data_IF_575605486405
#
_entry.id   IF_575605486405
#
_cell.length_a   1.000
_cell.length_b   1.000
_cell.length_c   1.000
_cell.angle_alpha   90.00
_cell.angle_beta   90.00
_cell.angle_gamma   90.00
#
_symmetry.space_group_name_H-M   'P 1'
#
loop_
_entity.id
_entity.type
_entity.pdbx_description
1 polymer ?
#
# COMPACT_ATOMS: atom_id res chain seq x y z
N UNK A 1 -19.78 5.87 -20.30
CA UNK A 1 -20.39 5.03 -18.66
C UNK A 1 -22.14 4.79 -19.21
N UNK A 2 -22.73 5.69 -19.95
CA UNK A 2 -24.21 5.59 -20.09
C UNK A 2 -25.25 6.44 -18.96
N UNK A 3 -26.20 6.64 -18.96
CA UNK A 3 -27.05 7.68 -18.10
C UNK A 3 -27.22 7.07 -16.90
N UNK A 4 -28.06 5.72 -16.91
CA UNK A 4 -28.27 5.41 -15.84
C UNK A 4 -27.39 5.14 -14.67
N UNK A 5 -25.76 4.45 -15.56
CA UNK A 5 -24.61 4.80 -14.28
C UNK A 5 -23.82 5.83 -13.98
N UNK A 6 -24.42 6.84 -14.87
CA UNK A 6 -24.24 8.18 -14.47
C UNK A 6 -24.77 8.97 -13.60
N UNK A 7 -25.87 8.35 -13.48
CA UNK A 7 -27.16 9.15 -12.04
C UNK A 7 -26.74 8.55 -11.07
N UNK A 8 -26.07 7.10 -10.95
CA UNK A 8 -25.75 6.23 -9.36
C UNK A 8 -24.49 7.31 -9.29
N UNK A 9 -23.32 7.07 -9.81
CA UNK A 9 -22.13 7.97 -9.73
C UNK A 9 -22.08 9.19 -9.51
N UNK A 10 -22.91 10.22 -9.61
CA UNK A 10 -23.26 11.40 -9.33
C UNK A 10 -23.98 11.68 -8.21
N UNK A 11 -24.87 10.83 -7.72
CA UNK A 11 -25.67 10.30 -6.31
C UNK A 11 -24.35 10.23 -5.35
N UNK A 12 -23.42 8.73 -5.56
CA UNK A 12 -22.40 8.60 -4.65
C UNK A 12 -21.70 9.54 -4.66
N UNK A 13 -21.26 10.68 -5.53
CA UNK A 13 -20.47 11.42 -5.18
C UNK A 13 -20.90 12.35 -3.91
N UNK A 14 -22.18 12.95 -3.93
CA UNK A 14 -22.93 13.24 -2.71
C UNK A 14 -23.04 12.56 -1.21
N UNK A 15 -22.67 11.33 -1.57
CA UNK A 15 -22.31 10.45 -0.02
C UNK A 15 -21.18 10.71 0.57
N UNK A 16 -20.71 10.41 1.81
CA UNK A 16 -19.47 10.20 2.83
C UNK A 16 -18.89 8.66 2.08
N UNK A 17 -17.59 8.80 2.02
CA UNK A 17 -16.70 7.87 1.65
C UNK A 17 -16.66 6.64 2.00
N UNK A 18 -16.63 5.39 1.75
CA UNK A 18 -16.81 4.36 2.41
C UNK A 18 -15.06 4.62 2.95
N UNK A 19 -15.44 4.01 4.66
CA UNK A 19 -14.19 3.60 5.55
C UNK A 19 -13.95 2.07 4.98
N UNK A 20 -12.06 2.04 5.58
CA UNK A 20 -11.82 0.57 4.94
C UNK A 20 -10.53 0.53 5.49
N UNK A 21 -10.11 -0.66 6.42
CA UNK A 21 -8.75 -1.28 6.79
C UNK A 21 -8.72 -2.33 6.27
N UNK A 22 -7.46 -2.69 6.23
CA UNK A 22 -6.65 -4.40 6.09
C UNK A 22 -5.93 -4.54 7.00
N UNK A 23 -6.05 -5.86 7.51
CA UNK A 23 -5.75 -6.21 8.82
C UNK A 23 -4.46 -6.87 8.22
N UNK A 24 -3.00 -6.84 9.11
CA UNK A 24 -1.54 -7.71 9.31
C UNK A 24 -1.77 -9.19 9.54
N UNK A 25 -1.99 -10.00 8.78
CA UNK A 25 -1.66 -11.51 9.30
C UNK A 25 -1.09 -11.74 10.03
N UNK A 26 0.18 -11.15 9.82
CA UNK A 26 1.84 -11.56 10.59
C UNK A 26 1.88 -10.98 11.81
N UNK A 27 0.80 -9.92 12.15
CA UNK A 27 0.87 -9.49 13.24
C UNK A 27 -0.32 -9.63 14.23
N UNK A 28 -1.86 -9.71 13.84
CA UNK A 28 -2.92 -10.27 14.15
C UNK A 28 -2.87 -11.28 14.88
N UNK A 29 -3.33 -11.69 15.83
CA UNK A 29 -3.98 -13.06 16.38
C UNK A 29 -5.06 -13.82 15.71
N UNK A 30 -5.24 -15.00 15.35
CA UNK A 30 -6.73 -15.18 14.87
C UNK A 30 -7.72 -15.05 15.69
N UNK A 31 -7.31 -14.75 17.25
CA UNK A 31 -8.57 -14.57 18.21
C UNK A 31 -9.42 -12.48 17.76
N UNK A 32 -8.29 -11.86 17.08
CA UNK A 32 -8.08 -10.47 16.84
C UNK A 32 -9.09 -10.44 15.25
N UNK A 33 -8.87 -11.38 14.89
CA UNK A 33 -9.02 -11.32 13.33
C UNK A 33 -10.34 -12.24 13.49
N UNK A 34 -10.76 -12.80 14.03
CA UNK A 34 -12.13 -13.29 14.09
C UNK A 34 -12.82 -12.55 15.14
N UNK A 35 -12.76 -11.25 16.01
CA UNK A 35 -13.46 -10.63 16.24
C UNK A 35 -13.78 -9.58 15.15
N UNK A 36 -12.96 -9.17 13.89
CA UNK A 36 -12.95 -8.25 13.22
C UNK A 36 -14.03 -8.82 11.93
N UNK A 37 -14.14 -10.18 12.04
CA UNK A 37 -14.92 -10.55 11.01
C UNK A 37 -16.24 -10.78 11.99
N UNK A 38 -16.98 -10.46 12.42
CA UNK A 38 -18.22 -10.63 13.81
C UNK A 38 -18.58 -8.79 13.98
N UNK A 39 -17.91 -8.32 13.74
CA UNK A 39 -17.92 -6.48 13.94
C UNK A 39 -18.24 -6.03 12.80
N UNK A 40 -17.53 -6.39 11.45
CA UNK A 40 -17.46 -5.67 10.23
C UNK A 40 -17.38 -6.64 8.86
N UNK A 41 -18.09 -5.54 8.13
CA UNK A 41 -18.56 -6.37 6.67
C UNK A 41 -17.07 -6.75 6.25
N UNK A 42 -16.24 -7.26 5.47
CA UNK A 42 -15.34 -8.22 4.29
C UNK A 42 -15.41 -7.41 2.71
N UNK A 43 -14.15 -6.35 2.48
CA UNK A 43 -14.02 -6.50 1.44
C UNK A 43 -14.31 -7.39 0.72
N UNK A 44 -14.58 -7.66 -0.22
CA UNK A 44 -15.34 -8.69 -1.08
C UNK A 44 -14.07 -9.20 -1.98
N UNK A 45 -13.06 -8.28 -2.15
CA UNK A 45 -11.87 -9.04 -2.95
C UNK A 45 -10.33 -8.63 -1.98
N UNK A 46 -10.83 -8.42 -1.22
CA UNK A 46 -9.38 -8.78 0.06
C UNK A 46 -9.91 -9.19 1.38
N UNK A 47 -9.43 -10.48 1.33
CA UNK A 47 -9.50 -11.18 2.53
C UNK A 47 -9.23 -10.42 4.17
N UNK A 48 -8.07 -10.07 4.09
CA UNK A 48 -7.66 -8.94 5.23
C UNK A 48 -8.57 -7.47 5.24
N UNK A 49 -9.44 -7.08 4.49
CA UNK A 49 -10.08 -5.96 4.42
C UNK A 49 -11.30 -5.96 5.03
N UNK A 50 -11.63 -4.91 5.56
CA UNK A 50 -12.89 -4.67 6.41
C UNK A 50 -13.50 -2.90 5.83
N UNK A 51 -14.77 -2.94 5.74
CA UNK A 51 -15.21 -2.13 6.08
C UNK A 51 -15.98 -1.35 7.66
N UNK A 52 -15.49 0.10 7.90
CA UNK A 52 -15.67 0.56 8.94
C UNK A 52 -17.41 1.18 9.18
N UNK A 53 -18.17 1.20 9.73
CA UNK A 53 -19.51 1.70 10.27
C UNK A 53 -19.11 3.47 10.04
N UNK A 54 -17.97 3.70 10.87
CA UNK A 54 -17.83 5.15 10.52
C UNK A 54 -16.04 5.19 10.78
N UNK A 55 -15.80 6.99 10.86
CA UNK A 55 -14.12 6.49 10.41
C UNK A 55 -13.66 7.02 12.50
N UNK A 56 -13.48 6.42 12.67
CA UNK A 56 -12.38 6.59 14.31
C UNK A 56 -11.33 7.30 14.07
N UNK A 57 -10.84 8.15 15.14
CA UNK A 57 -9.73 8.93 15.23
C UNK A 57 -8.32 7.67 14.92
N UNK A 58 -7.96 7.76 13.90
CA UNK A 58 -6.94 6.87 13.79
C UNK A 58 -5.20 6.71 14.58
N UNK A 59 -5.29 7.88 14.31
CA UNK A 59 -4.09 8.57 15.12
C UNK A 59 -3.64 8.10 16.70
N UNK A 60 -5.11 8.23 17.53
CA UNK A 60 -5.22 7.35 18.71
C UNK A 60 -5.36 6.01 18.96
N UNK A 61 -5.03 5.03 18.18
CA UNK A 61 -5.32 3.71 18.48
C UNK A 61 -3.58 3.42 17.89
N UNK A 62 -2.67 2.66 19.17
CA UNK A 62 -1.62 2.03 19.44
C UNK A 62 -1.45 0.94 18.29
N UNK A 63 -2.63 0.28 17.68
CA UNK A 63 -2.67 -0.84 16.99
C UNK A 63 -2.16 -0.33 15.55
N UNK A 64 -2.78 0.68 15.43
CA UNK A 64 -2.16 1.33 13.82
C UNK A 64 -1.18 1.57 13.99
N UNK A 65 -0.27 2.09 14.31
CA UNK A 65 1.07 2.90 14.73
C UNK A 65 2.08 0.94 15.03
N UNK A 66 1.98 -0.16 15.63
CA UNK A 66 2.05 -1.18 15.72
C UNK A 66 2.23 -1.74 14.26
N UNK A 67 0.95 -1.59 13.12
CA UNK A 67 1.04 -2.28 11.82
C UNK A 67 0.14 -2.93 12.13
N UNK A 68 -0.69 -3.33 13.28
CA UNK A 68 -2.20 -4.34 12.71
C UNK A 68 -2.85 -4.14 12.04
N UNK A 69 -2.81 -3.19 11.28
CA UNK A 69 -3.37 -2.49 10.65
C UNK A 69 -3.50 -1.55 9.26
N UNK A 70 -3.69 -1.41 8.20
CA UNK A 70 -3.69 -0.10 7.37
C UNK A 70 -4.77 0.39 7.07
N UNK A 71 -4.94 1.74 7.06
CA UNK A 71 -5.88 2.32 6.70
C UNK A 71 -5.97 2.73 5.35
N UNK A 72 -7.07 1.77 4.86
CA UNK A 72 -6.75 1.90 2.58
C UNK A 72 -8.29 1.85 2.27
N UNK A 73 -8.37 2.59 0.95
CA UNK A 73 -9.24 2.37 0.15
C UNK A 73 -9.55 1.02 0.16
N UNK A 74 -10.65 0.50 0.01
CA UNK A 74 -11.20 -0.60 -1.04
C UNK A 74 -10.90 -1.32 -2.01
N UNK A 75 -11.00 -0.20 -3.28
CA UNK A 75 -10.52 -0.72 -3.95
C UNK A 75 -9.02 -0.97 -4.69
N UNK A 76 -8.46 -0.29 -3.79
CA UNK A 76 -7.19 -0.26 -3.47
C UNK A 76 -6.29 -1.09 -2.86
N UNK A 77 -7.20 -2.54 -2.42
CA UNK A 77 -6.99 -3.58 -1.98
C UNK A 77 -6.92 -4.72 -2.53
N UNK A 78 -7.70 -4.12 -4.08
CA UNK A 78 -7.70 -5.01 -5.24
C UNK A 78 -5.95 -5.33 -5.78
N UNK A 79 -5.49 -5.28 -5.65
CA UNK A 79 -4.15 -5.19 -6.04
C UNK A 79 -3.51 -6.97 -5.61
N UNK A 80 -4.31 -7.01 -3.97
CA UNK A 80 -4.18 -8.66 -3.57
C UNK A 80 -4.95 -9.26 -4.30
N UNK A 81 -5.97 -9.37 -4.96
CA UNK A 81 -6.42 -10.17 -5.67
C UNK A 81 -5.92 -10.79 -7.10
N UNK A 82 -5.57 -9.69 -7.60
CA UNK A 82 -4.64 -9.69 -8.61
C UNK A 82 -3.26 -10.28 -8.87
N UNK A 83 -2.73 -10.38 -8.08
CA UNK A 83 -1.54 -10.80 -7.53
C UNK A 83 -1.63 -12.24 -7.13
N UNK A 84 -3.06 -12.50 -5.92
CA UNK A 84 -3.20 -14.03 -6.12
C UNK A 84 -3.74 -14.84 -7.13
N UNK A 85 -4.01 -14.44 -7.88
CA UNK A 85 -4.63 -14.85 -9.49
C UNK A 85 -3.54 -14.97 -10.76
N UNK A 86 -2.57 -14.11 -10.77
CA UNK A 86 -2.10 -13.71 -12.11
C UNK A 86 -0.57 -13.99 -11.40
N UNK A 87 0.12 -13.71 -10.51
CA UNK A 87 1.33 -14.13 -10.04
C UNK A 87 1.82 -15.40 -10.36
N UNK A 88 2.74 -15.33 -11.78
CA UNK A 88 3.61 -16.57 -11.90
C UNK A 88 4.39 -17.26 -10.33
N UNK A 89 4.17 -18.82 -10.59
CA UNK A 89 4.91 -19.63 -9.35
C UNK A 89 6.02 -19.13 -9.37
N UNK A 90 6.60 -19.07 -7.60
CA UNK A 90 7.54 -18.98 -7.08
C UNK A 90 8.25 -17.19 -7.77
N UNK A 91 8.00 -16.34 -7.31
CA UNK A 91 8.10 -14.95 -8.05
C UNK A 91 9.46 -14.83 -6.94
N UNK A 92 11.01 -13.89 -7.34
CA UNK A 92 11.55 -13.94 -6.39
C UNK A 92 11.93 -12.70 -6.10
N UNK A 93 11.30 -11.77 -7.08
CA UNK A 93 11.35 -9.97 -6.90
C UNK A 93 10.18 -9.57 -7.68
N UNK A 94 9.76 -8.43 -6.63
CA UNK A 94 8.77 -7.85 -7.23
C UNK A 94 9.34 -6.30 -6.97
N UNK A 95 7.93 -5.31 -7.40
CA UNK A 95 8.32 -3.72 -7.47
C UNK A 95 6.97 -3.14 -7.44
N UNK A 96 6.79 -2.19 -6.51
CA UNK A 96 5.86 -0.94 -6.53
C UNK A 96 6.81 0.00 -6.86
N UNK A 97 6.47 0.46 -8.00
CA UNK A 97 6.94 1.96 -8.54
C UNK A 97 6.85 2.95 -8.42
N UNK A 98 5.42 3.22 -7.66
CA UNK A 98 4.97 4.86 -7.14
C UNK A 98 4.46 4.12 -5.50
N UNK A 99 4.94 4.30 -5.06
CA UNK A 99 4.38 3.18 -3.78
C UNK A 99 3.56 4.16 -3.02
N UNK A 100 4.19 5.17 -2.64
CA UNK A 100 3.77 5.82 -1.36
C UNK A 100 2.27 6.25 -1.27
N UNK A 101 1.55 6.23 -0.31
CA UNK A 101 2.38 5.99 0.96
C UNK A 101 2.56 4.78 1.36
N UNK A 102 2.27 3.26 0.31
CA UNK A 102 2.67 2.47 1.04
C UNK A 102 1.81 1.49 1.32
N UNK A 103 0.16 1.62 0.86
CA UNK A 103 -0.89 0.44 0.72
C UNK A 103 -0.44 -0.52 -0.04
N UNK A 104 -0.90 -0.14 -1.15
CA UNK A 104 -0.50 -1.10 -2.54
C UNK A 104 0.81 -1.66 -1.68
N UNK A 105 2.11 -1.38 -1.61
CA UNK A 105 3.31 -2.36 -1.16
C UNK A 105 3.33 -2.99 0.27
N UNK A 106 2.13 -2.46 1.22
CA UNK A 106 2.05 -3.57 2.11
C UNK A 106 1.01 -4.78 2.26
N UNK A 107 -0.08 -4.32 0.98
CA UNK A 107 -1.13 -5.51 0.44
C UNK A 107 0.19 -6.86 -0.47
N UNK A 108 0.77 -6.35 -1.47
CA UNK A 108 1.85 -6.99 -2.12
C UNK A 108 2.68 -7.88 -1.05
N UNK A 109 2.84 -7.09 0.07
CA UNK A 109 3.69 -8.05 0.83
C UNK A 109 2.98 -9.11 1.57
N UNK A 110 1.68 -9.05 1.96
CA UNK A 110 1.19 -10.26 2.34
C UNK A 110 0.80 -10.97 1.54
N UNK A 111 0.61 -10.61 0.39
CA UNK A 111 0.75 -12.25 -0.90
C UNK A 111 1.89 -12.55 -0.87
N UNK A 112 2.79 -11.80 -1.42
CA UNK A 112 3.66 -12.01 -1.93
C UNK A 112 4.77 -13.57 -0.91
N UNK A 113 5.21 -14.49 -1.67
CA UNK A 113 6.01 -15.20 -0.55
C UNK A 113 7.19 -14.40 0.23
N UNK A 114 7.38 -15.51 1.47
CA UNK A 114 8.03 -14.47 2.50
C UNK A 114 10.19 -14.49 2.07
N UNK A 115 10.18 -15.02 1.00
CA UNK A 115 11.68 -14.81 1.00
C UNK A 115 11.57 -14.41 -1.20
N UNK A 116 10.17 -13.89 -1.27
CA UNK A 116 10.50 -12.51 -2.49
C UNK A 116 10.91 -11.52 -2.25
N UNK A 117 11.98 -10.96 -2.47
CA UNK A 117 12.21 -9.82 -2.34
C UNK A 117 11.07 -8.40 -2.97
N UNK A 118 10.56 -7.48 -2.00
CA UNK A 118 9.67 -6.54 -2.66
C UNK A 118 10.51 -5.10 -2.08
N UNK A 119 10.62 -4.80 -3.15
CA UNK A 119 11.39 -3.48 -3.48
C UNK A 119 9.76 -2.09 -3.32
N UNK A 120 9.77 -1.13 -3.05
CA UNK A 120 8.80 -0.27 -3.09
C UNK A 120 9.42 0.84 -3.00
N UNK A 121 9.14 1.69 -4.10
CA UNK A 121 9.90 2.93 -4.75
C UNK A 121 8.84 4.29 -4.61
N UNK A 122 9.56 5.30 -4.25
CA UNK A 122 9.19 6.91 -4.31
C UNK A 122 9.95 7.42 -5.01
N UNK A 123 10.14 8.25 -6.02
CA UNK A 123 10.72 9.17 -6.76
C UNK A 123 10.80 10.60 -5.67
N UNK A 124 9.48 11.43 -4.86
CA UNK A 124 9.45 11.96 -4.00
C UNK A 124 9.55 11.44 -2.68
N UNK A 125 11.00 12.52 -2.36
CA UNK A 125 11.64 12.02 -1.32
C UNK A 125 10.52 12.18 0.00
N UNK A 126 9.84 13.39 0.31
CA UNK A 126 8.68 13.83 1.19
C UNK A 126 7.76 12.40 1.17
N UNK A 127 7.54 12.09 0.33
CA UNK A 127 6.49 10.81 0.28
C UNK A 127 7.52 9.67 0.36
N UNK A 128 8.39 9.41 0.17
CA UNK A 128 9.22 7.94 0.33
C UNK A 128 9.34 7.88 1.52
N UNK A 129 9.90 8.78 2.92
CA UNK A 129 9.65 8.72 4.14
C UNK A 129 8.69 8.24 4.53
N UNK A 130 7.31 8.51 4.28
CA UNK A 130 6.08 8.25 4.38
C UNK A 130 6.13 6.05 3.97
N UNK A 131 6.37 6.40 3.19
CA UNK A 131 6.31 5.10 2.34
C UNK A 131 7.35 4.49 3.43
N UNK A 132 8.31 4.82 3.90
CA UNK A 132 9.22 4.32 4.83
C UNK A 132 8.67 4.22 6.25
N UNK A 133 8.30 4.88 6.90
CA UNK A 133 7.76 4.60 7.91
C UNK A 133 6.93 3.57 7.93
N UNK A 134 5.84 3.45 6.81
CA UNK A 134 4.36 2.36 6.36
C UNK A 134 4.98 0.95 6.86
N UNK A 135 6.10 1.16 5.51
CA UNK A 135 6.51 -0.40 5.34
C UNK A 135 7.67 -1.11 7.14
N UNK A 136 8.15 -0.16 7.26
CA UNK A 136 8.50 -0.77 8.44
C UNK A 136 7.52 -0.59 9.37
N UNK A 137 6.42 0.25 9.55
CA UNK A 137 5.08 -0.31 10.55
C UNK A 137 4.73 -1.62 10.37
N UNK A 138 4.66 -2.01 9.20
CA UNK A 138 4.23 -3.36 8.36
C UNK A 138 4.89 -4.49 9.31
N UNK A 139 5.79 -4.18 8.73
CA UNK A 139 7.03 -5.58 8.83
C UNK A 139 6.95 -6.39 7.28
N UNK A 140 7.77 -7.27 7.55
CA UNK A 140 7.78 -8.69 6.42
C UNK A 140 9.52 -7.86 6.15
N UNK A 141 10.04 -9.49 6.27
CA UNK A 141 11.38 -9.86 5.49
C UNK A 141 11.07 -9.24 3.68
N UNK A 142 12.79 -9.49 3.62
CA UNK A 142 13.16 -9.17 2.46
C UNK A 142 12.09 -8.33 1.72
N UNK A 143 12.21 -6.86 2.51
CA UNK A 143 11.38 -5.52 2.48
C UNK A 143 12.80 -4.57 2.35
N UNK A 144 12.39 -3.80 0.99
CA UNK A 144 13.77 -2.88 0.74
C UNK A 144 12.64 -1.48 0.38
N UNK A 145 12.64 -0.15 0.68
CA UNK A 145 12.58 1.00 0.31
C UNK A 145 13.47 2.08 -0.02
N UNK A 146 13.23 2.40 -1.89
CA UNK A 146 13.89 3.35 -2.35
C UNK A 146 13.52 4.41 -2.73
N UNK A 147 14.63 5.78 -3.30
CA UNK A 147 14.00 6.79 -3.05
C UNK A 147 14.37 6.96 -4.95
N UNK A 148 14.03 6.74 -6.05
CA UNK A 148 14.46 6.71 -7.29
C UNK A 148 13.77 6.80 -8.10
N UNK A 149 13.94 7.37 -9.65
CA UNK A 149 13.25 7.07 -10.88
C UNK A 149 13.28 5.75 -11.56
N UNK A 150 12.42 5.70 -12.24
CA UNK A 150 12.08 4.36 -12.94
C UNK A 150 13.49 3.89 -13.68
N UNK A 151 13.91 4.65 -14.29
CA UNK A 151 15.55 4.83 -15.42
C UNK A 151 16.51 3.75 -14.51
N UNK A 152 16.65 4.51 -12.99
CA UNK A 152 17.36 4.11 -12.24
C UNK A 152 17.39 2.21 -11.94
N UNK A 153 16.44 2.23 -12.04
CA UNK A 153 16.51 0.66 -11.84
C UNK A 153 16.96 0.02 -13.11
N UNK A 154 17.00 0.76 -14.25
CA UNK A 154 17.43 0.08 -15.47
C UNK A 154 18.83 0.08 -15.15
N UNK A 155 19.56 1.27 -15.01
CA UNK A 155 21.05 1.23 -14.38
C UNK A 155 21.94 0.59 -13.87
N UNK A 156 20.90 -0.10 -12.95
CA UNK A 156 21.32 -0.60 -11.82
C UNK A 156 21.13 -2.05 -12.83
N UNK A 157 20.52 -2.32 -13.85
CA UNK A 157 20.47 -3.56 -13.52
C UNK A 157 19.48 -5.00 -13.30
N UNK A 158 18.25 -4.31 -12.25
CA UNK A 158 17.44 -5.04 -12.07
C UNK A 158 16.20 -5.38 -12.72
N UNK A 159 15.74 -6.90 -12.82
CA UNK A 159 14.75 -7.66 -13.13
C UNK A 159 13.38 -7.96 -12.23
N UNK A 160 12.69 -8.09 -12.49
CA UNK A 160 11.39 -8.14 -11.26
C UNK A 160 10.36 -9.41 -12.13
N UNK A 161 9.68 -10.08 -11.32
CA UNK A 161 8.68 -10.85 -11.86
C UNK A 161 7.45 -10.19 -11.88
N UNK A 162 7.41 -9.59 -11.48
CA UNK A 162 6.15 -8.24 -10.78
C UNK A 162 6.94 -7.15 -10.65
N UNK A 163 5.95 -6.31 -11.85
CA UNK A 163 6.03 -4.44 -11.69
C UNK A 163 4.28 -3.90 -11.42
N UNK A 164 4.43 -3.07 -10.03
CA UNK A 164 3.22 -2.45 -9.89
C UNK A 164 3.50 -1.36 -10.52
N UNK A 165 2.99 -0.42 -10.95
CA UNK A 165 2.61 0.91 -11.70
C UNK A 165 1.63 1.70 -11.60
N UNK A 166 1.92 2.18 -10.07
CA UNK A 166 0.37 2.63 -9.77
C UNK A 166 0.79 4.42 -9.76
N UNK A 167 0.65 4.97 -10.90
CA UNK A 167 1.46 5.72 -11.25
C UNK A 167 0.63 7.03 -11.28
N UNK A 168 1.24 8.36 -11.06
CA UNK A 168 0.62 9.89 -11.33
C UNK A 168 -0.23 10.04 -11.82
N UNK A 169 -1.48 10.34 -11.67
CA UNK A 169 -2.96 10.89 -12.14
C UNK A 169 -3.29 12.13 -11.97
N UNK A 170 -4.56 12.41 -13.27
CA UNK A 170 -4.89 13.85 -13.24
C UNK A 170 -5.97 13.80 -11.82
N UNK A 171 -6.19 12.35 -10.88
CA UNK A 171 -6.39 12.57 -9.38
C UNK A 171 -8.11 12.54 -9.74
N UNK A 172 -8.84 12.47 -10.78
CA UNK A 172 -10.29 12.54 -10.63
C UNK A 172 -11.12 11.72 -9.60
N UNK A 173 -10.45 10.40 -9.07
CA UNK A 173 -11.22 9.62 -7.72
C UNK A 173 -10.87 10.38 -6.41
N UNK A 174 -10.22 11.72 -6.58
CA UNK A 174 -9.75 12.63 -5.24
C UNK A 174 -11.21 13.13 -4.99
N UNK A 175 -11.86 13.48 -6.35
CA UNK A 175 -12.85 14.79 -6.27
C UNK A 175 -13.36 14.57 -4.93
N UNK A 176 -13.99 13.19 -4.57
CA UNK A 176 -14.75 13.18 -3.39
C UNK A 176 -14.43 13.32 -2.27
N UNK A 177 -13.17 13.09 -1.99
CA UNK A 177 -12.59 13.13 -0.74
C UNK A 177 -11.91 14.64 -0.80
N UNK A 178 -11.86 15.17 -1.73
CA UNK A 178 -11.38 16.43 -1.45
C UNK A 178 -11.79 17.34 -2.72
N UNK A 179 -12.71 17.73 -2.76
CA UNK A 179 -13.47 18.76 -3.89
C UNK A 179 -12.59 19.70 -3.74
N UNK A 180 -11.54 20.50 -3.37
CA UNK A 180 -10.62 21.37 -4.09
C UNK A 180 -10.24 20.95 -5.11
N UNK A 181 -9.92 19.65 -5.27
CA UNK A 181 -8.90 18.78 -6.33
C UNK A 181 -9.86 18.69 -7.71
N UNK A 182 -11.02 19.23 -7.46
CA UNK A 182 -11.76 19.81 -8.71
C UNK A 182 -11.46 20.91 -9.42
N UNK A 183 -10.84 21.70 -9.08
CA UNK A 183 -10.32 23.33 -9.41
C UNK A 183 -8.96 23.21 -9.84
N UNK A 184 -8.08 22.53 -9.36
CA UNK A 184 -7.13 21.44 -10.45
C UNK A 184 -6.70 20.91 -11.34
N UNK A 185 -7.74 20.21 -11.64
CA UNK A 185 -8.41 19.62 -12.74
C UNK A 185 -8.34 20.27 -14.34
N UNK A 186 -7.54 19.56 -14.91
CA UNK A 186 -7.77 20.41 -16.72
C UNK A 186 -7.54 19.15 -17.79
N UNK A 187 -7.88 19.45 -18.70
CA UNK A 187 -7.87 18.68 -20.26
C UNK A 187 -6.26 18.36 -20.45
N UNK A 188 -5.35 19.74 -20.48
CA UNK A 188 -3.78 19.59 -20.38
C UNK A 188 -3.43 19.22 -19.31
N UNK A 189 -4.09 18.98 -18.01
CA UNK A 189 -3.31 18.36 -16.98
C UNK A 189 -3.23 16.59 -17.31
N UNK A 190 -4.81 16.15 -17.93
CA UNK A 190 -4.81 14.87 -18.14
C UNK A 190 -3.71 14.55 -19.40
N UNK A 191 -3.67 15.13 -20.42
CA UNK A 191 -2.69 14.84 -21.42
C UNK A 191 -0.87 14.45 -20.95
N UNK A 192 -0.42 15.40 -19.94
CA UNK A 192 0.82 15.86 -19.07
C UNK A 192 0.66 14.65 -18.61
N UNK A 193 -0.09 14.39 -17.84
CA UNK A 193 -0.53 12.73 -16.73
C UNK A 193 -0.11 11.61 -17.74
N UNK A 194 -0.85 11.63 -18.91
CA UNK A 194 -0.50 10.62 -20.08
C UNK A 194 0.58 10.55 -20.21
N UNK A 195 1.43 11.35 -20.99
CA UNK A 195 2.69 11.36 -21.43
C UNK A 195 3.78 10.95 -20.38
N UNK A 196 3.68 11.61 -18.87
CA UNK A 196 4.62 11.07 -17.97
C UNK A 196 4.10 9.32 -17.40
N UNK A 197 3.27 8.93 -17.43
CA UNK A 197 2.76 7.78 -17.40
C UNK A 197 3.36 6.48 -18.26
N UNK A 198 2.84 7.08 -19.77
CA UNK A 198 3.77 6.34 -20.75
C UNK A 198 6.06 6.34 -20.48
N UNK A 199 6.38 7.50 -20.20
CA UNK A 199 7.44 7.57 -19.88
C UNK A 199 8.18 6.67 -18.88
N UNK A 200 7.07 6.73 -17.90
CA UNK A 200 7.27 5.66 -16.62
C UNK A 200 7.51 4.33 -17.14
N UNK A 201 6.42 4.15 -17.79
CA UNK A 201 6.19 2.62 -18.41
C UNK A 201 7.07 2.37 -18.97
N UNK A 202 7.88 2.84 -20.08
CA UNK A 202 8.57 2.51 -21.06
C UNK A 202 10.44 2.24 -20.17
N UNK A 203 10.33 3.38 -19.06
CA UNK A 203 11.51 3.43 -18.34
C UNK A 203 11.74 2.47 -17.97
N UNK A 204 10.94 1.26 -17.21
CA UNK A 204 10.57 0.44 -15.97
C UNK A 204 10.14 -1.07 -16.78
N UNK A 205 9.78 -0.79 -17.99
CA UNK A 205 9.31 -2.10 -19.02
C UNK A 205 10.54 -3.08 -19.04
N UNK A 206 12.05 -2.63 -19.46
CA UNK A 206 13.08 -3.25 -19.58
C UNK A 206 13.12 -4.13 -18.38
N UNK A 207 12.68 -3.81 -16.90
CA UNK A 207 13.18 -4.54 -16.20
C UNK A 207 11.67 -5.26 -15.44
N UNK A 208 11.01 -5.24 -16.35
CA UNK A 208 10.32 -6.82 -16.15
C UNK A 208 11.00 -7.77 -16.86
N UNK A 209 10.89 -8.84 -16.46
CA UNK A 209 11.28 -10.07 -17.03
C UNK A 209 10.45 -10.83 -17.96
N UNK A 210 11.05 -11.13 -19.06
CA UNK A 210 9.58 -12.29 -19.68
C UNK A 210 8.69 -12.90 -18.99
N UNK A 211 7.63 -13.08 -19.75
CA UNK A 211 6.61 -13.89 -18.74
C UNK A 211 6.55 -13.34 -17.41
N UNK A 212 6.82 -11.83 -16.93
CA UNK A 212 6.72 -11.08 -15.95
C UNK A 212 5.33 -10.67 -16.03
N UNK A 213 4.87 -10.24 -14.97
CA UNK A 213 3.65 -9.39 -14.75
C UNK A 213 3.48 -7.84 -14.56
N UNK A 214 2.69 -7.03 -15.47
CA UNK A 214 2.88 -5.66 -15.03
C UNK A 214 1.63 -5.81 -14.04
N UNK A 215 1.55 -4.98 -13.31
CA UNK A 215 0.04 -4.34 -12.78
C UNK A 215 0.03 -2.76 -13.00
N UNK A 216 -0.87 -2.32 -13.71
CA UNK A 216 -1.10 -0.71 -14.35
C UNK A 216 -1.99 -0.32 -13.73
N UNK A 217 -2.32 0.83 -12.76
CA UNK A 217 -3.38 1.20 -12.20
C UNK A 217 -3.30 2.78 -11.79
N UNK A 218 -4.47 3.55 -11.79
CA UNK A 218 -4.56 4.95 -11.53
C UNK A 218 -5.95 5.10 -10.64
N UNK A 219 -6.03 6.26 -10.19
CA UNK A 219 -7.08 6.75 -9.14
C UNK A 219 -7.71 7.97 -10.17
N UNK A 220 -8.10 7.81 -11.37
CA UNK A 220 -8.96 8.22 -12.68
C UNK A 220 -9.63 7.63 -13.03
N UNK A 221 -10.93 8.57 -14.10
CA UNK A 221 -11.88 7.84 -14.74
C UNK A 221 -11.93 8.23 -16.36
N UNK A 222 -10.90 9.09 -16.49
CA UNK A 222 -11.37 9.17 -18.37
C UNK A 222 -10.44 7.86 -18.82
N UNK A 223 -10.48 7.79 -19.69
CA UNK A 223 -10.03 7.27 -20.92
C UNK A 223 -8.52 6.95 -21.44
N UNK A 224 -8.29 8.37 -21.27
CA UNK A 224 -7.20 8.61 -21.88
C UNK A 224 -5.75 8.53 -21.07
N UNK A 225 -6.00 8.48 -19.78
CA UNK A 225 -5.16 8.02 -19.00
C UNK A 225 -5.06 6.04 -18.20
N UNK A 226 -5.82 5.53 -19.20
CA UNK A 226 -6.19 4.35 -18.55
C UNK A 226 -6.51 3.20 -19.56
N UNK A 227 -7.74 3.17 -20.62
CA UNK A 227 -7.86 2.06 -21.71
C UNK A 227 -6.64 2.45 -22.73
N UNK A 228 -6.65 3.70 -23.13
CA UNK A 228 -5.40 4.44 -24.10
C UNK A 228 -3.79 4.52 -23.96
N UNK A 229 -3.77 3.94 -22.58
CA UNK A 229 -2.62 3.44 -22.52
C UNK A 229 -2.77 2.19 -22.50
N UNK A 230 -3.25 1.34 -22.14
CA UNK A 230 -3.51 0.03 -22.20
C UNK A 230 -2.78 -0.49 -23.33
N UNK A 231 -3.72 0.05 -24.19
CA UNK A 231 -3.84 0.04 -25.90
C UNK A 231 -2.39 0.50 -26.26
N UNK A 232 -1.73 1.41 -25.77
CA UNK A 232 -0.10 2.04 -26.60
C UNK A 232 0.54 0.83 -25.66
N UNK A 233 0.69 0.27 -24.31
CA UNK A 233 1.31 -0.51 -23.90
C UNK A 233 1.17 -1.87 -25.00
N UNK A 234 -0.13 -2.43 -25.21
CA UNK A 234 -0.11 -3.60 -26.35
C UNK A 234 0.52 -3.04 -27.59
N UNK A 235 0.45 -1.93 -28.24
CA UNK A 235 0.83 -1.67 -29.69
C UNK A 235 2.56 -1.44 -29.49
N UNK A 236 3.09 -0.66 -28.73
CA UNK A 236 4.12 -0.63 -28.38
C UNK A 236 5.33 -1.11 -28.23
N UNK A 237 4.77 -2.24 -26.96
CA UNK A 237 5.46 -3.09 -25.88
C UNK A 237 5.13 -4.39 -25.64
N UNK A 238 4.36 -4.51 -26.84
CA UNK A 238 3.75 -5.73 -26.97
C UNK A 238 2.86 -6.34 -25.73
N UNK A 239 2.67 -5.92 -24.96
CA UNK A 239 2.22 -6.23 -23.53
C UNK A 239 1.00 -7.24 -24.38
N UNK A 240 0.36 -8.20 -23.07
CA UNK A 240 -0.08 -8.70 -23.51
C UNK A 240 -1.67 -8.65 -22.08
N UNK A 241 -2.96 -7.96 -22.13
CA UNK A 241 -3.44 -7.84 -21.21
C UNK A 241 -4.32 -9.20 -20.85
N UNK A 242 -3.94 -9.22 -19.27
CA UNK A 242 -5.03 -10.58 -19.22
C UNK A 242 -6.21 -10.02 -18.16
N UNK A 243 -6.78 -11.44 -18.30
CA UNK A 243 -8.11 -11.19 -17.53
C UNK A 243 -7.97 -11.42 -16.36
N UNK A 244 -8.83 -10.59 -14.98
CA UNK A 244 -8.93 -10.71 -13.81
C UNK A 244 -10.13 -11.05 -13.84
N UNK A 245 -10.42 -12.14 -12.76
CA UNK A 245 -11.76 -12.86 -12.66
C UNK A 245 -12.37 -12.18 -11.17
N UNK A 246 -13.49 -11.39 -11.75
CA UNK A 246 -14.44 -10.46 -10.92
C UNK A 246 -15.79 -11.45 -10.64
N UNK A 247 -16.43 -10.90 -9.21
CA UNK A 247 -17.76 -11.74 -9.31
C UNK A 247 -18.86 -11.10 -9.20
N UNK A 248 -19.72 -11.21 -10.04
CA UNK A 248 -20.72 -10.12 -10.43
C UNK A 248 -21.16 -9.09 -9.44
N UNK A 249 -21.69 -9.56 -8.09
CA UNK A 249 -21.75 -8.93 -7.14
C UNK A 249 -21.22 -7.33 -6.81
N UNK A 250 -19.54 -7.24 -7.09
CA UNK A 250 -18.91 -6.57 -6.61
C UNK A 250 -19.23 -5.13 -7.36
N UNK A 251 -19.71 -5.02 -8.58
CA UNK A 251 -20.10 -4.15 -9.24
C UNK A 251 -18.93 -3.49 -9.95
N UNK A 252 -17.41 -3.99 -10.20
CA UNK A 252 -16.58 -4.07 -11.37
C UNK A 252 -16.78 -3.78 -12.40
N UNK A 253 -16.63 -2.55 -13.25
CA UNK A 253 -17.20 -3.18 -15.08
C UNK A 253 -15.46 -2.73 -15.90
N UNK A 254 -15.52 -3.21 -17.32
CA UNK A 254 -14.74 -3.32 -17.71
C UNK A 254 -14.34 -1.94 -18.48
N UNK A 255 -13.90 -2.06 -19.71
CA UNK A 255 -13.52 -0.97 -20.19
C UNK A 255 -14.64 -0.18 -20.51
N UNK A 256 -14.35 1.79 -20.41
CA UNK A 256 -14.99 2.63 -21.13
C UNK A 256 -14.76 3.06 -22.43
N UNK A 257 -13.73 3.07 -22.86
CA UNK A 257 -13.23 3.24 -24.27
C UNK A 257 -13.92 2.61 -25.60
N UNK A 258 -14.73 2.91 -26.49
CA UNK A 258 -15.50 2.49 -27.28
C UNK A 258 -14.55 2.09 -28.37
N UNK A 259 -15.16 0.98 -29.06
CA UNK A 259 -14.13 -0.23 -29.27
C UNK A 259 -12.79 -0.78 -28.83
N UNK A 260 -12.91 -0.47 -27.76
CA UNK A 260 -11.96 -1.64 -27.34
C UNK A 260 -11.99 -2.28 -25.80
N UNK A 261 -12.31 -3.58 -26.12
CA UNK A 261 -12.39 -3.88 -25.10
C UNK A 261 -11.57 -5.29 -24.63
N UNK A 262 -10.63 -4.42 -23.78
CA UNK A 262 -9.76 -5.07 -23.05
C UNK A 262 -9.61 -5.52 -22.14
N UNK A 263 -9.31 -6.26 -21.23
CA UNK A 263 -9.83 -7.09 -19.96
C UNK A 263 -8.96 -5.96 -19.09
N UNK A 264 -10.13 -5.15 -18.21
CA UNK A 264 -9.53 -4.02 -17.44
C UNK A 264 -10.52 -3.92 -16.34
N UNK A 265 -10.20 -3.69 -15.14
CA UNK A 265 -11.52 -3.30 -14.17
C UNK A 265 -11.24 -2.06 -14.03
N UNK A 266 -12.32 -1.52 -13.53
CA UNK A 266 -12.77 0.05 -13.18
C UNK A 266 -13.96 -0.23 -11.49
N UNK A 267 -13.07 0.53 -11.04
CA UNK A 267 -14.06 0.83 -9.70
C UNK A 267 -14.52 2.32 -9.76
N UNK A 268 -15.81 1.91 -9.66
CA UNK A 268 -16.74 3.33 -9.59
C UNK A 268 -18.05 3.69 -8.52
N UNK A 269 -17.38 4.79 -7.84
CA UNK A 269 -18.51 5.40 -6.98
C UNK A 269 -19.88 4.99 -7.17
N UNK A 270 -21.12 4.47 -6.32
CA UNK A 270 -22.31 4.02 -6.52
C UNK A 270 -22.47 2.77 -7.69
N UNK A 271 -21.41 2.24 -7.94
CA UNK A 271 -21.28 0.91 -8.88
C UNK A 271 -20.91 -0.30 -7.92
N UNK A 272 -19.34 0.37 -7.49
CA UNK A 272 -18.95 -0.54 -5.84
C UNK A 272 -18.67 0.43 -4.63
N UNK A 273 -18.38 -0.17 -3.52
CA UNK A 273 -18.64 0.07 -2.26
C UNK A 273 -17.01 0.88 -2.31
N UNK A 274 -16.31 2.00 -3.19
CA UNK A 274 -15.11 1.85 -2.89
C UNK A 274 -15.00 3.43 -3.81
N UNK A 275 -13.99 4.29 -3.76
CA UNK A 275 -13.37 4.89 -4.49
C UNK A 275 -12.96 4.73 -5.81
N UNK A 276 -12.93 5.47 -6.64
CA UNK A 276 -12.05 5.46 -8.43
C UNK A 276 -10.99 5.06 -8.26
N UNK A 277 -10.88 3.79 -9.08
CA UNK A 277 -9.94 3.27 -9.68
C UNK A 277 -9.79 2.57 -10.92
N UNK A 278 -8.75 2.74 -11.75
CA UNK A 278 -8.49 1.64 -12.82
C UNK A 278 -7.39 0.76 -12.82
N UNK A 279 -6.97 -0.62 -12.53
CA UNK A 279 -6.71 -1.30 -12.66
C UNK A 279 -6.49 -2.51 -14.17
N UNK A 280 -5.39 -2.73 -14.83
CA UNK A 280 -5.18 -3.63 -15.74
C UNK A 280 -4.03 -4.43 -15.55
N UNK A 281 -3.61 -5.57 -15.32
CA UNK A 281 -3.27 -6.82 -15.61
C UNK A 281 -2.31 -7.09 -16.81
N UNK A 282 -1.08 -7.23 -17.13
CA UNK A 282 -0.01 -7.03 -18.41
C UNK A 282 0.82 -7.98 -18.25
N UNK A 283 0.75 -8.89 -19.60
CA UNK A 283 2.24 -9.86 -19.02
C UNK A 283 3.57 -9.58 -20.47
N UNK A 284 4.08 -9.75 -20.07
CA UNK A 284 5.49 -9.51 -20.84
C UNK A 284 5.59 -10.93 -21.47
N UNK A 285 5.50 -10.63 -23.15
CA UNK A 285 6.05 -11.84 -24.05
C UNK A 285 7.21 -12.30 -23.82
N UNK A 286 7.06 -14.20 -24.17
CA UNK A 286 8.42 -14.55 -23.94
C UNK A 286 7.91 -15.72 -22.30
N UNK A 287 9.29 -16.41 -22.24
CA UNK A 287 9.74 -17.28 -20.59
C UNK A 287 10.80 -17.41 -20.87
N UNK A 288 11.21 -16.47 -19.27
CA UNK A 288 12.60 -16.86 -18.96
C UNK A 288 12.86 -17.38 -17.52
N UNK A 289 13.83 -18.11 -16.79
CA UNK A 289 13.43 -18.82 -15.65
C UNK A 289 14.49 -17.81 -15.25
N UNK A 290 13.66 -17.18 -14.21
CA UNK A 290 13.92 -16.27 -13.25
C UNK A 290 14.83 -16.59 -11.89
N UNK A 291 16.09 -15.99 -11.46
CA UNK A 291 17.38 -16.04 -10.91
C UNK A 291 17.37 -15.38 -9.73
N UNK A 292 17.08 -15.79 -8.83
CA UNK A 292 17.06 -15.10 -7.92
C UNK A 292 18.12 -14.28 -7.45
N UNK A 293 17.54 -13.13 -6.89
CA UNK A 293 18.93 -11.67 -6.46
C UNK A 293 18.77 -11.79 -5.48
N UNK A 294 20.13 -12.36 -4.67
CA UNK A 294 20.24 -12.58 -3.26
C UNK A 294 21.86 -12.39 -2.80
N UNK A 295 22.33 -11.88 -1.67
CA UNK A 295 23.27 -11.71 -1.26
C UNK A 295 24.25 -10.59 -1.76
N UNK A 296 25.43 -10.42 -2.24
CA UNK A 296 26.23 -10.19 -2.74
C UNK A 296 26.11 -9.64 -4.17
N UNK A 297 25.36 -10.70 -4.97
CA UNK A 297 24.63 -9.61 -6.35
C UNK A 297 23.77 -8.36 -5.75
N UNK A 298 23.01 -9.16 -4.86
CA UNK A 298 21.62 -7.64 -5.05
C UNK A 298 22.69 -6.41 -4.11
N UNK A 299 22.83 -6.64 -2.80
CA UNK A 299 23.94 -5.95 -2.04
C UNK A 299 24.66 -4.69 -3.62
N UNK A 300 25.20 -4.94 -4.48
CA UNK A 300 25.95 -4.46 -5.95
C UNK A 300 24.74 -3.83 -6.48
N UNK A 301 23.78 -4.50 -6.78
CA UNK A 301 22.54 -3.64 -7.62
C UNK A 301 22.26 -2.29 -6.71
N UNK A 302 22.15 -2.55 -5.32
CA UNK A 302 21.16 -1.61 -4.59
C UNK A 302 22.36 -0.86 -4.16
N UNK A 303 24.25 -0.94 -4.87
CA UNK A 303 24.68 0.80 -4.40
C UNK A 303 24.55 1.50 -5.51
N UNK A 304 23.78 1.33 -6.57
CA UNK A 304 23.31 1.63 -7.69
C UNK A 304 22.12 2.86 -7.39
N UNK A 305 21.35 2.72 -6.29
CA UNK A 305 20.01 2.95 -5.72
C UNK A 305 20.11 4.14 -4.71
N UNK A 306 19.64 4.69 -4.35
CA UNK A 306 18.92 5.43 -2.88
C UNK A 306 18.43 4.68 -2.12
N UNK A 307 18.96 3.53 -1.50
CA UNK A 307 18.20 3.16 -0.14
C UNK A 307 17.91 3.28 0.44
N UNK A 308 16.39 4.04 1.33
CA UNK A 308 16.39 4.21 2.64
C UNK A 308 15.80 3.32 3.91
N UNK A 309 15.41 2.25 3.29
CA UNK A 309 15.64 1.15 4.28
C UNK A 309 15.70 -0.18 3.70
N UNK A 310 15.89 -1.04 4.48
CA UNK A 310 16.04 -2.80 4.24
C UNK A 310 15.93 -3.30 5.46
N UNK A 311 15.17 -4.19 5.29
CA UNK A 311 14.18 -5.04 6.52
C UNK A 311 15.03 -5.90 7.05
N UNK A 312 15.53 -5.82 7.94
CA UNK A 312 17.00 -6.60 9.02
C UNK A 312 15.97 -7.64 9.97
N UNK A 313 16.32 -8.70 10.26
CA UNK A 313 15.83 -9.58 10.86
C UNK A 313 15.95 -9.26 12.35
N UNK A 314 14.50 -9.42 13.05
CA UNK A 314 14.13 -8.66 14.51
C UNK A 314 15.66 -9.74 15.59
N UNK A 315 15.88 -9.01 16.02
CA UNK A 315 16.97 -9.60 17.43
C UNK A 315 16.21 -8.64 18.29
N UNK A 316 16.03 -9.94 19.24
CA UNK A 316 15.05 -10.40 20.52
C UNK A 316 15.88 -9.34 21.51
N UNK A 317 15.12 -9.06 22.52
CA UNK A 317 15.18 -8.05 23.85
C UNK A 317 13.62 -7.89 24.66
N UNK A 318 13.91 -7.81 25.51
CA UNK A 318 13.54 -7.72 26.85
C UNK A 318 12.21 -6.68 26.33
N UNK A 319 10.47 -7.36 26.81
CA UNK A 319 9.77 -6.86 26.50
C UNK A 319 8.65 -5.80 27.44
N UNK A 320 7.97 -5.04 27.66
CA UNK A 320 7.36 -4.35 29.12
C UNK A 320 6.05 -3.76 27.82
N UNK A 321 4.90 -4.56 28.44
CA UNK A 321 3.89 -3.78 27.95
C UNK A 321 3.32 -2.70 28.70
N UNK A 322 2.79 -1.82 27.87
CA UNK A 322 2.18 -0.17 28.14
C UNK A 322 0.78 -0.08 28.38
N UNK A 323 0.39 0.49 29.61
CA UNK A 323 -1.25 0.68 29.48
C UNK A 323 -1.51 2.12 28.34
N UNK A 324 -2.78 2.25 28.25
CA UNK A 324 -2.49 3.06 27.33
C UNK A 324 -2.03 4.49 27.07
N UNK A 325 -2.14 5.27 28.30
CA UNK A 325 -1.86 6.31 28.33
C UNK A 325 -0.19 6.56 28.07
N UNK A 326 0.48 5.17 28.80
CA UNK A 326 1.83 5.05 28.47
C UNK A 326 2.52 5.13 26.63
N UNK A 327 1.37 4.58 26.51
CA UNK A 327 1.82 3.91 24.92
C UNK A 327 1.22 5.40 24.63
N UNK A 328 0.72 6.54 24.14
CA UNK A 328 0.25 7.57 24.09
C UNK A 328 1.10 8.26 24.28
N UNK A 329 1.71 8.46 25.30
CA UNK A 329 3.07 9.14 25.77
C UNK A 329 4.37 8.68 24.75
N UNK A 330 3.93 7.51 25.03
CA UNK A 330 5.61 6.59 24.06
C UNK A 330 5.22 7.49 22.71
N UNK A 331 4.07 7.51 22.09
CA UNK A 331 3.92 7.26 20.71
C UNK A 331 4.06 8.80 20.40
N UNK A 332 4.21 9.46 20.91
CA UNK A 332 4.15 11.43 21.52
C UNK A 332 5.76 11.73 21.67
N UNK A 333 6.81 10.55 21.70
CA UNK A 333 7.91 10.99 22.24
C UNK A 333 8.34 11.23 23.53
N UNK A 334 7.15 11.28 24.88
CA UNK A 334 7.87 11.80 25.86
C UNK A 334 8.54 10.56 26.50
N UNK A 335 9.21 11.29 28.05
CA UNK A 335 9.83 10.65 28.72
C UNK A 335 8.85 9.37 29.07
N UNK A 336 8.88 8.00 29.83
CA UNK A 336 7.95 6.73 30.11
C UNK A 336 8.51 6.03 31.19
N UNK A 337 7.83 5.75 31.99
CA UNK A 337 8.34 4.86 33.21
C UNK A 337 7.75 3.65 32.68
N UNK A 338 8.54 2.68 33.41
CA UNK A 338 8.59 1.27 32.76
C UNK A 338 8.13 0.72 34.47
N UNK A 339 7.19 -0.58 34.38
CA UNK A 339 7.23 -1.51 35.29
C UNK A 339 8.70 -1.65 36.43
N UNK A 340 8.94 -1.88 37.83
CA UNK A 340 9.93 -1.35 38.08
C UNK A 340 10.55 -2.74 37.90
N UNK A 341 10.17 -4.02 37.49
CA UNK A 341 10.93 -4.79 37.31
C UNK A 341 11.56 -5.60 35.86
N UNK A 342 11.44 -4.35 35.22
CA UNK A 342 11.82 -4.20 33.83
C UNK A 342 13.57 -3.90 33.77
N UNK A 343 14.15 -5.03 32.91
CA UNK A 343 15.60 -4.88 33.01
C UNK A 343 16.31 -3.43 32.65
N UNK A 344 17.47 -3.25 32.58
CA UNK A 344 17.86 -1.87 32.06
C UNK A 344 18.88 -2.09 30.78
N UNK A 345 18.65 -1.55 30.16
CA UNK A 345 19.08 -1.56 28.83
C UNK A 345 18.04 -1.43 27.82
N UNK A 346 18.42 -2.11 26.61
CA UNK A 346 17.32 -1.64 25.52
C UNK A 346 16.01 -2.73 25.88
N UNK A 347 14.79 -2.48 25.63
CA UNK A 347 13.63 -2.79 25.63
C UNK A 347 12.86 -2.15 24.79
N UNK A 348 11.37 -3.25 24.17
CA UNK A 348 10.36 -2.98 23.10
C UNK A 348 9.60 -2.88 24.13
N UNK A 349 8.83 -1.99 23.77
CA UNK A 349 7.72 -1.65 24.81
C UNK A 349 6.47 -1.94 23.59
N UNK A 350 5.59 -2.43 24.33
CA UNK A 350 3.73 -3.32 23.34
C UNK A 350 2.56 -2.52 24.05
N UNK A 351 1.67 -2.67 23.47
CA UNK A 351 0.32 -2.66 23.73
C UNK A 351 -0.07 -3.81 22.84
N UNK A 352 -1.20 -4.32 24.17
CA UNK A 352 -1.82 -5.31 23.65
C UNK A 352 -1.05 -6.78 23.33
N UNK A 353 -0.28 -6.76 23.77
CA UNK A 353 0.93 -7.74 22.93
C UNK A 353 1.27 -7.35 21.94
N UNK A 354 1.26 -6.24 21.12
CA UNK A 354 1.88 -5.93 19.68
C UNK A 354 3.21 -4.97 20.25
N UNK A 355 4.18 -4.65 19.38
CA UNK A 355 5.12 -3.93 19.89
C UNK A 355 4.91 -2.68 18.75
N UNK A 356 5.10 -1.79 19.68
CA UNK A 356 5.26 -0.24 19.06
C UNK A 356 6.88 0.26 18.98
N UNK A 357 7.29 -0.46 19.50
CA UNK A 357 8.69 0.10 19.24
C UNK A 357 10.01 -0.08 20.40
N UNK A 358 11.18 0.99 20.22
CA UNK A 358 11.98 0.58 21.67
C UNK A 358 12.43 1.64 22.34
N UNK A 359 12.81 1.38 23.63
CA UNK A 359 13.18 2.69 24.71
C UNK A 359 14.50 2.09 25.15
N UNK A 360 15.06 2.93 25.59
CA UNK A 360 16.20 2.31 26.80
C UNK A 360 15.93 2.90 28.37
N UNK A 361 15.82 1.90 28.95
CA UNK A 361 15.47 1.62 30.39
C UNK A 361 16.85 2.12 31.01
N UNK A 362 16.56 3.21 31.99
CA UNK A 362 17.37 3.18 32.60
C UNK A 362 17.33 3.59 34.10
N UNK A 363 16.29 3.32 34.63
CA UNK A 363 15.70 2.39 36.03
C UNK A 363 14.92 3.48 36.50
N UNK A 364 14.89 5.11 36.37
CA UNK A 364 14.27 5.60 37.27
C UNK A 364 13.32 6.38 35.75
N UNK A 365 13.43 6.32 34.79
CA UNK A 365 12.92 6.58 33.35
C UNK A 365 13.40 5.60 32.10
N UNK A 366 12.79 5.80 31.22
CA UNK A 366 12.90 4.95 29.76
C UNK A 366 13.19 6.34 29.42
N UNK A 367 14.16 6.39 28.53
CA UNK A 367 14.75 7.33 27.22
C UNK A 367 13.60 6.83 25.78
N UNK A 368 13.11 7.12 25.38
CA UNK A 368 11.89 6.97 24.02
C UNK A 368 13.14 6.90 23.18
N UNK A 369 13.33 6.20 22.24
CA UNK A 369 13.47 5.91 21.04
C UNK A 369 12.98 5.81 20.19
N UNK A 370 11.79 6.14 19.85
CA UNK A 370 10.67 6.10 18.75
C UNK A 370 11.04 7.22 17.52
N UNK A 371 10.90 7.18 16.27
CA UNK A 371 11.53 8.23 15.53
C UNK A 371 10.95 9.54 15.67
N UNK A 372 11.49 10.57 15.59
CA UNK A 372 10.90 11.72 16.10
C UNK A 372 9.59 11.99 14.59
N UNK A 373 9.83 11.75 13.50
CA UNK A 373 9.26 12.21 12.54
C UNK A 373 7.79 11.30 12.27
N UNK A 374 7.50 10.06 13.10
CA UNK A 374 6.60 9.59 13.14
C UNK A 374 5.63 9.83 14.58
N UNK A 375 6.42 10.72 15.04
CA UNK A 375 5.55 11.17 16.44
C UNK A 375 4.02 11.98 15.95
N UNK A 376 3.23 11.36 17.15
CA UNK A 376 2.26 11.76 17.47
C UNK A 376 2.06 13.71 17.75
N UNK A 377 1.54 14.62 17.12
CA UNK A 377 1.84 15.97 17.41
C UNK A 377 0.58 16.76 17.97
N UNK A 378 0.02 16.10 17.41
CA UNK A 378 -1.39 16.81 18.24
C UNK A 378 -1.84 16.90 19.33
N UNK A 379 -1.95 18.30 20.45
CA UNK A 379 -2.30 18.14 21.43
C UNK A 379 -3.43 17.86 22.34
N UNK A 380 -4.53 17.68 21.56
CA UNK A 380 -6.39 16.82 22.16
C UNK A 380 -5.62 15.21 22.27
N UNK A 381 -4.81 14.89 23.22
CA UNK A 381 -4.81 13.43 23.85
C UNK A 381 -6.09 12.64 24.27
N UNK A 382 -6.70 11.84 23.76
CA UNK A 382 -7.53 10.92 24.53
C UNK A 382 -7.38 10.47 25.89
N UNK A 383 -7.71 10.28 26.96
CA UNK A 383 -7.62 10.13 28.45
C UNK A 383 -7.74 8.31 28.45
N UNK A 384 -8.50 7.50 27.53
CA UNK A 384 -9.03 6.44 27.50
C UNK A 384 -8.77 5.85 26.01
N UNK A 385 -8.65 4.64 25.99
CA UNK A 385 -8.47 3.72 24.97
C UNK A 385 -10.61 3.70 24.82
N UNK A 386 -10.95 3.03 25.97
CA UNK A 386 -12.27 3.11 25.44
C UNK A 386 -13.08 4.27 24.68
N UNK A 387 -13.58 3.57 23.31
CA UNK A 387 -14.10 4.53 22.43
C UNK A 387 -13.42 4.51 21.25
N UNK A 388 -12.25 5.03 21.39
CA UNK A 388 -10.68 4.65 20.22
C UNK A 388 -10.32 3.59 19.96
N UNK A 389 -10.75 2.54 20.11
CA UNK A 389 -10.65 1.23 19.41
C UNK A 389 -11.37 1.23 18.12
N UNK A 390 -10.37 1.03 17.53
CA UNK A 390 -10.74 0.45 15.77
C UNK A 390 -11.71 -0.87 15.42
N UNK A 391 -11.05 -1.67 16.26
CA UNK A 391 -11.44 -3.29 15.71
C UNK A 391 -11.59 -4.20 17.29
N UNK A 392 -10.33 -3.59 18.19
CA UNK A 392 -10.20 -4.99 18.85
C UNK A 392 -9.77 -4.46 20.36
#
# INVERSE_FOLDING_TARGET
>A
MGEARFGRFLAAMAEEPPVSIRLNPQKCTPAERTTAEGRCERVPWCPQGFYLDQRPNFTFDPLLHAGCYYVQEAASMFVHHVVAQLLPSAPHAALDLCAAPGGKSTALRTVLPADCLLMSNEPVRQRAQVLSENVQKWGGANSVVTNNYARDFRKAGLVFDLILCDVPCSGEGMFRKDPASIGEWSPQGVERCQRLQREIVEDIWPCLRPGGLLIYSTCTYNTRENEENVRWMEQTLDAQPLAIATETGWGITGSLLEGYAAPVCRFIPGLTRSEGLFMAALRKPGDDAARPLTGKALAAKLKGLNVLYTAEPHQPCPTAELPYPTAIAYLRREAIVLPPDTPRGLVEVCFKGHRLGLVKNIGTRANNLYPREWAIKTTHVPTTYEGNEVLF
#
